data_IF_928862030826
#
_entry.id   IF_928862030826
#
_cell.length_a   1.000
_cell.length_b   1.000
_cell.length_c   1.000
_cell.angle_alpha   90.00
_cell.angle_beta   90.00
_cell.angle_gamma   90.00
#
_symmetry.space_group_name_H-M   'P 1'
#
loop_
_entity.id
_entity.type
_entity.pdbx_description
1 polymer ?
#
# COMPACT_ATOMS: atom_id res chain seq x y z
N UNK A 1 4.95 47.43 -4.71
CA UNK A 1 5.81 47.12 -3.26
C UNK A 1 4.27 46.26 -3.14
N UNK A 2 2.37 46.55 -3.08
CA UNK A 2 1.70 46.03 -3.18
C UNK A 2 1.74 44.46 -3.64
N UNK A 3 2.65 44.37 -4.86
CA UNK A 3 2.93 42.88 -5.58
C UNK A 3 3.51 42.29 -4.84
N UNK A 4 4.75 42.42 -4.28
CA UNK A 4 5.45 41.64 -3.21
C UNK A 4 5.20 41.44 -1.99
N UNK A 5 4.50 42.26 -1.54
CA UNK A 5 3.45 41.97 -0.19
C UNK A 5 1.96 40.96 -0.42
N UNK A 6 1.14 40.67 -1.24
CA UNK A 6 0.81 39.98 -1.77
C UNK A 6 1.27 38.60 -1.98
N UNK A 7 2.49 38.42 -2.80
CA UNK A 7 3.23 37.32 -3.30
C UNK A 7 3.77 36.64 -2.26
N UNK A 8 4.58 37.18 -0.88
CA UNK A 8 5.12 36.83 0.28
C UNK A 8 4.06 36.51 1.17
N UNK A 9 2.51 37.41 1.21
CA UNK A 9 1.51 35.94 2.20
C UNK A 9 1.23 35.01 1.62
N UNK A 10 1.08 35.06 -0.16
CA UNK A 10 0.60 33.39 -0.75
C UNK A 10 1.99 32.77 -0.68
N UNK A 11 2.82 32.85 -0.78
CA UNK A 11 3.91 31.94 -0.59
C UNK A 11 3.95 31.62 0.95
N UNK A 12 3.89 32.39 2.30
CA UNK A 12 4.00 31.84 3.53
C UNK A 12 2.49 31.11 3.78
N UNK A 13 1.79 31.56 2.95
CA UNK A 13 0.39 30.45 3.27
C UNK A 13 0.42 29.42 3.07
N UNK A 14 1.27 29.33 1.74
CA UNK A 14 0.98 28.17 1.17
C UNK A 14 2.03 27.69 1.43
N UNK A 15 2.95 27.58 1.77
CA UNK A 15 4.19 26.83 2.47
C UNK A 15 3.75 26.43 4.36
N UNK A 16 3.14 27.60 4.57
CA UNK A 16 2.08 26.75 6.28
C UNK A 16 1.27 25.82 5.64
N UNK A 17 0.73 25.77 4.54
CA UNK A 17 -0.25 24.80 4.03
C UNK A 17 0.12 23.06 3.99
N UNK A 18 1.22 23.16 3.30
CA UNK A 18 2.31 21.80 2.97
C UNK A 18 2.89 21.58 4.37
N UNK A 19 3.19 22.70 5.11
CA UNK A 19 3.27 21.59 6.60
C UNK A 19 2.28 21.14 6.91
N UNK A 20 1.24 21.92 7.06
CA UNK A 20 0.72 21.11 7.98
C UNK A 20 0.09 19.92 7.21
N UNK A 21 0.03 19.60 5.65
CA UNK A 21 -0.40 18.08 5.33
C UNK A 21 0.74 17.44 5.45
N UNK A 22 2.15 17.80 5.68
CA UNK A 22 3.27 17.09 5.94
C UNK A 22 2.68 16.44 7.59
N UNK A 23 2.09 16.83 8.15
CA UNK A 23 2.41 16.55 9.58
C UNK A 23 1.08 15.57 9.40
N UNK A 24 -0.37 15.48 8.60
CA UNK A 24 -0.94 15.55 8.74
C UNK A 24 -0.50 13.62 8.17
N UNK A 25 0.04 13.54 6.83
CA UNK A 25 0.58 12.86 6.06
C UNK A 25 1.50 11.87 7.17
N UNK A 26 2.31 12.49 7.97
CA UNK A 26 3.01 11.54 8.76
C UNK A 26 2.16 10.88 10.09
N UNK A 27 1.20 11.16 10.28
CA UNK A 27 0.29 11.23 11.30
C UNK A 27 -0.16 9.86 10.73
N UNK A 28 -0.96 9.81 9.21
CA UNK A 28 -1.93 9.32 8.94
C UNK A 28 -1.06 7.77 8.90
N UNK A 29 0.15 7.85 8.21
CA UNK A 29 1.32 6.58 7.84
C UNK A 29 1.46 5.93 9.29
N UNK A 30 2.14 6.77 10.35
CA UNK A 30 2.25 6.19 11.72
C UNK A 30 0.79 5.55 12.25
N UNK A 31 -0.43 6.34 11.81
CA UNK A 31 -1.93 4.94 12.22
C UNK A 31 -1.78 4.26 11.26
N UNK A 32 -1.40 3.69 10.62
CA UNK A 32 -2.01 2.59 9.69
C UNK A 32 -0.60 1.64 9.81
N UNK A 33 0.57 1.93 10.20
CA UNK A 33 1.78 1.71 10.84
C UNK A 33 0.86 0.47 12.24
N UNK A 34 0.75 1.47 12.86
CA UNK A 34 0.12 0.64 14.12
C UNK A 34 -0.99 -0.15 13.74
N UNK A 35 -1.85 0.12 13.11
CA UNK A 35 -3.12 -0.44 12.50
C UNK A 35 -2.95 -1.96 12.29
N UNK A 36 -1.50 -2.10 10.73
CA UNK A 36 -1.35 -3.28 10.28
C UNK A 36 -1.25 -4.24 10.60
N UNK A 37 -0.36 -4.60 11.98
CA UNK A 37 0.24 -5.82 13.33
C UNK A 37 -1.21 -5.77 13.88
N UNK A 38 -2.02 -4.75 14.26
CA UNK A 38 -3.36 -5.78 15.27
C UNK A 38 -4.34 -6.32 13.29
N UNK A 39 -4.39 -5.50 12.76
CA UNK A 39 -5.45 -6.60 11.91
C UNK A 39 -4.70 -7.83 11.28
N UNK A 40 -3.48 -8.09 11.34
CA UNK A 40 -3.12 -9.26 10.42
C UNK A 40 -2.96 -9.94 12.28
N UNK A 41 -2.24 -9.75 13.16
CA UNK A 41 -3.09 -10.40 14.21
C UNK A 41 -4.30 -11.21 14.17
N UNK A 42 -5.25 -10.76 14.19
CA UNK A 42 -7.07 -10.85 14.12
C UNK A 42 -6.65 -12.02 12.62
N UNK A 43 -6.73 -12.25 11.37
CA UNK A 43 -6.06 -12.70 10.71
C UNK A 43 -5.22 -13.66 11.05
N UNK A 44 -4.69 -13.32 11.78
CA UNK A 44 -3.79 -14.65 12.13
C UNK A 44 -4.50 -15.71 13.55
N UNK A 45 -5.11 -15.36 13.93
CA UNK A 45 -6.05 -16.25 15.25
C UNK A 45 -7.22 -16.42 14.31
N UNK A 46 -7.59 -16.15 12.90
CA UNK A 46 -8.76 -16.80 12.08
C UNK A 46 -8.71 -18.02 11.64
N UNK A 47 -7.09 -18.11 11.59
CA UNK A 47 -6.79 -19.48 10.88
C UNK A 47 -5.51 -19.76 9.78
N UNK A 48 -5.69 -18.15 9.15
CA UNK A 48 -4.61 -17.80 8.15
C UNK A 48 -3.31 -17.29 8.66
N UNK A 49 -2.68 -18.25 9.58
CA UNK A 49 -1.38 -17.37 9.26
C UNK A 49 -0.37 -17.29 8.80
N UNK A 50 -0.40 -18.39 8.00
CA UNK A 50 1.17 -17.94 6.47
C UNK A 50 0.70 -17.07 5.91
N UNK A 51 -0.51 -16.85 5.36
CA UNK A 51 -1.36 -15.70 4.31
C UNK A 51 -0.94 -14.41 5.21
N UNK A 52 -1.23 -14.01 6.88
CA UNK A 52 -1.36 -13.31 7.20
C UNK A 52 0.46 -12.58 7.27
N UNK A 53 1.18 -13.65 7.63
CA UNK A 53 2.43 -12.99 8.04
C UNK A 53 3.31 -12.37 6.23
N UNK A 54 2.60 -13.09 5.24
CA UNK A 54 3.22 -12.68 3.92
C UNK A 54 2.55 -11.27 3.46
N UNK A 55 1.57 -11.14 4.06
CA UNK A 55 0.28 -9.79 3.72
C UNK A 55 0.75 -8.66 4.61
N UNK A 56 1.54 -8.50 5.38
CA UNK A 56 2.10 -7.97 6.78
C UNK A 56 2.83 -7.68 6.06
N UNK A 57 3.50 -8.32 5.90
CA UNK A 57 5.31 -7.81 5.03
C UNK A 57 5.19 -7.12 3.87
N UNK A 58 3.94 -7.10 3.06
CA UNK A 58 3.70 -6.58 1.65
C UNK A 58 2.88 -5.54 2.04
N UNK A 59 2.08 -5.31 3.19
CA UNK A 59 1.36 -4.19 3.70
C UNK A 59 1.96 -3.01 3.90
N UNK A 60 3.20 -3.63 4.98
CA UNK A 60 4.20 -2.27 5.62
C UNK A 60 4.92 -2.23 4.77
N UNK A 61 5.55 -3.21 3.68
CA UNK A 61 6.15 -2.44 2.83
C UNK A 61 5.98 -1.82 1.64
N UNK A 62 4.36 -1.22 1.15
CA UNK A 62 3.36 -0.59 0.36
C UNK A 62 3.12 0.77 1.00
N UNK A 63 2.89 0.53 2.56
CA UNK A 63 3.03 1.37 3.41
C UNK A 63 4.39 2.84 3.46
N UNK A 64 5.29 1.61 3.39
CA UNK A 64 6.65 2.47 3.50
C UNK A 64 6.75 2.81 2.05
N UNK A 65 6.81 2.65 1.10
CA UNK A 65 7.04 3.09 -0.24
C UNK A 65 6.20 4.56 -0.73
N UNK A 66 4.54 4.02 -0.32
CA UNK A 66 3.74 5.35 -0.26
C UNK A 66 4.38 6.46 0.71
N UNK A 67 4.66 5.86 1.57
CA UNK A 67 4.98 7.41 2.58
C UNK A 67 6.26 8.18 2.24
N UNK A 68 7.11 7.10 1.59
CA UNK A 68 8.55 7.72 1.04
C UNK A 68 8.52 8.86 -0.26
N UNK A 69 7.27 8.18 -1.32
CA UNK A 69 7.26 8.20 -2.83
C UNK A 69 6.06 10.03 -2.34
N UNK A 70 5.26 9.89 -1.02
CA UNK A 70 4.36 11.31 -0.81
C UNK A 70 4.91 12.22 -0.12
N UNK A 71 6.14 11.85 0.70
CA UNK A 71 7.09 12.86 1.68
C UNK A 71 8.00 13.14 0.64
N UNK A 72 8.66 12.76 0.14
CA UNK A 72 10.25 12.88 -0.20
C UNK A 72 9.63 13.28 -2.14
N UNK A 73 8.72 12.45 -2.24
CA UNK A 73 8.54 13.03 -3.94
C UNK A 73 7.56 14.53 -4.33
N UNK A 74 6.10 13.43 -3.83
CA UNK A 74 5.09 14.86 -4.45
C UNK A 74 5.10 16.24 -3.18
N UNK A 75 5.59 15.85 -2.34
CA UNK A 75 5.23 17.52 -1.32
C UNK A 75 6.46 18.29 -1.83
N UNK A 76 7.70 17.86 -1.85
CA UNK A 76 8.66 19.16 -2.43
C UNK A 76 8.43 19.17 -3.78
N UNK A 77 8.30 18.48 -4.62
CA UNK A 77 7.65 18.78 -6.26
C UNK A 77 6.14 19.87 -6.32
N UNK A 78 5.56 19.46 -4.89
CA UNK A 78 4.29 20.52 -5.04
C UNK A 78 5.15 21.90 -4.61
N UNK A 79 5.31 21.67 -3.53
CA UNK A 79 5.74 23.11 -3.76
C UNK A 79 6.80 23.98 -4.05
N UNK A 80 8.12 23.54 -5.33
CA UNK A 80 8.54 23.75 -6.58
C UNK A 80 7.42 23.93 -7.31
N UNK A 81 6.70 23.33 -7.50
CA UNK A 81 5.55 23.67 -8.93
C UNK A 81 4.89 25.62 -8.41
N UNK A 82 4.02 25.41 -7.08
CA UNK A 82 3.43 26.60 -6.57
C UNK A 82 4.57 27.93 -6.63
N UNK A 83 5.73 27.47 -6.25
CA UNK A 83 6.66 29.00 -5.86
C UNK A 83 7.04 29.30 -7.39
N UNK A 84 7.08 28.46 -8.23
CA UNK A 84 7.81 28.36 -9.67
C UNK A 84 6.72 29.22 -10.55
N UNK A 85 5.83 28.93 -10.15
CA UNK A 85 4.00 29.04 -10.83
C UNK A 85 4.43 30.71 -10.60
N UNK A 86 3.92 30.86 -9.10
CA UNK A 86 4.14 32.17 -8.60
C UNK A 86 5.42 33.71 -8.66
N UNK A 87 6.35 32.38 -9.21
CA UNK A 87 7.23 33.63 -9.36
C UNK A 87 7.15 33.72 -10.97
N UNK A 88 6.71 32.99 -12.09
CA UNK A 88 6.76 33.01 -13.16
C UNK A 88 5.37 34.15 -13.71
N UNK A 89 4.67 34.41 -12.68
CA UNK A 89 3.81 35.49 -13.06
C UNK A 89 4.24 36.83 -12.81
N UNK A 90 5.86 36.97 -12.48
CA UNK A 90 6.17 38.08 -11.71
C UNK A 90 7.15 37.98 -12.90
N UNK A 91 7.61 37.01 -13.67
CA UNK A 91 9.12 36.99 -14.47
C UNK A 91 8.36 36.96 -16.04
N UNK A 92 8.18 37.55 -17.01
CA UNK A 92 7.92 36.84 -18.26
C UNK A 92 8.64 36.21 -19.22
N UNK A 93 9.26 35.50 -18.55
CA UNK A 93 10.44 34.15 -19.10
C UNK A 93 10.19 32.74 -19.58
N UNK A 94 10.05 32.35 -20.33
CA UNK A 94 9.60 31.13 -20.82
C UNK A 94 10.23 30.04 -20.44
N UNK A 95 11.09 30.17 -19.57
CA UNK A 95 11.74 29.37 -18.95
C UNK A 95 11.39 28.71 -17.73
N UNK A 96 10.50 29.26 -17.20
CA UNK A 96 9.93 29.16 -16.15
C UNK A 96 8.49 27.85 -16.64
N UNK A 97 7.55 28.04 -17.46
CA UNK A 97 6.80 27.66 -18.45
C UNK A 97 7.69 26.24 -18.70
N UNK A 98 8.49 25.44 -19.08
CA UNK A 98 8.77 24.71 -19.25
C UNK A 98 9.07 23.40 -18.18
N UNK A 99 9.78 24.45 -17.35
CA UNK A 99 10.15 23.34 -15.87
C UNK A 99 8.37 23.49 -14.88
N UNK A 100 7.77 24.17 -15.22
CA UNK A 100 6.49 23.87 -14.78
C UNK A 100 5.72 22.94 -15.25
N UNK A 101 5.84 22.32 -16.54
CA UNK A 101 5.40 21.48 -17.38
C UNK A 101 5.96 20.02 -17.03
N UNK A 102 7.16 20.07 -16.93
CA UNK A 102 7.99 19.14 -16.57
C UNK A 102 7.57 18.30 -15.38
N UNK A 103 7.56 19.52 -14.11
CA UNK A 103 7.06 18.89 -12.75
C UNK A 103 5.55 18.41 -12.98
N UNK A 104 4.75 19.00 -13.79
CA UNK A 104 3.52 18.29 -13.80
C UNK A 104 3.49 17.17 -14.61
N UNK A 105 4.11 16.97 -15.58
CA UNK A 105 4.08 15.74 -16.12
C UNK A 105 4.83 14.97 -15.05
N UNK A 106 5.90 14.69 -14.81
CA UNK A 106 6.79 14.12 -13.47
C UNK A 106 5.39 13.75 -12.69
N UNK A 107 4.97 14.68 -12.21
CA UNK A 107 3.64 14.31 -10.64
C UNK A 107 2.68 13.14 -11.46
N UNK A 108 2.12 13.73 -12.52
CA UNK A 108 1.00 12.72 -13.16
C UNK A 108 1.61 10.95 -13.73
N UNK A 109 2.94 11.48 -13.81
CA UNK A 109 3.45 9.99 -14.34
C UNK A 109 3.46 9.00 -12.92
N UNK A 110 4.68 10.07 -12.14
CA UNK A 110 4.73 9.32 -10.67
C UNK A 110 3.04 8.85 -10.06
N UNK A 111 2.09 9.59 -9.66
CA UNK A 111 0.77 9.09 -9.46
C UNK A 111 0.69 7.90 -9.96
N UNK A 112 0.66 7.91 -11.44
CA UNK A 112 -0.14 6.55 -12.40
C UNK A 112 1.00 5.67 -12.13
N UNK A 113 2.17 6.20 -11.49
CA UNK A 113 3.35 4.66 -11.61
C UNK A 113 2.96 4.26 -9.76
N UNK A 114 2.62 5.01 -9.31
CA UNK A 114 2.68 4.65 -7.57
C UNK A 114 1.34 4.00 -7.55
N UNK A 115 0.01 4.32 -8.01
CA UNK A 115 -1.32 3.61 -8.03
C UNK A 115 -1.07 2.15 -9.00
N UNK A 116 -0.30 2.26 -10.48
CA UNK A 116 -0.11 0.83 -10.94
C UNK A 116 0.70 -0.05 -9.94
N UNK A 117 1.86 0.19 -9.09
CA UNK A 117 2.41 -0.67 -8.25
C UNK A 117 1.76 -0.72 -7.28
N UNK A 118 1.00 -0.23 -6.32
CA UNK A 118 -0.07 -0.26 -5.50
C UNK A 118 -1.40 -1.55 -5.91
N UNK A 119 -1.77 -1.58 -7.16
CA UNK A 119 -2.84 -2.14 -7.66
C UNK A 119 -2.10 -3.47 -7.77
N UNK A 120 -1.23 -3.29 -8.89
CA UNK A 120 -0.24 -4.49 -9.01
C UNK A 120 0.07 -5.70 -8.07
N UNK A 121 0.22 -4.71 -7.26
CA UNK A 121 0.30 -5.60 -5.97
C UNK A 121 -0.41 -5.93 -5.20
N UNK A 122 -1.71 -5.66 -4.76
CA UNK A 122 -3.02 -6.19 -4.81
C UNK A 122 -3.29 -7.38 -5.38
N UNK A 123 -3.37 -7.19 -6.46
CA UNK A 123 -3.89 -8.24 -7.73
C UNK A 123 -2.54 -9.39 -7.26
N UNK A 124 -1.69 -9.25 -7.02
CA UNK A 124 -0.60 -9.98 -7.06
C UNK A 124 -0.91 -11.22 -5.85
N UNK A 125 -0.94 -10.22 -4.58
CA UNK A 125 -1.44 -10.78 -3.69
C UNK A 125 -2.80 -11.57 -3.52
N UNK A 126 -3.83 -11.59 -4.16
CA UNK A 126 -4.91 -12.19 -4.35
C UNK A 126 -4.67 -13.31 -4.89
N UNK A 127 -3.87 -13.64 -6.06
CA UNK A 127 -3.36 -14.79 -6.68
C UNK A 127 -2.47 -15.85 -5.88
N UNK A 128 -1.55 -15.04 -4.97
CA UNK A 128 -0.67 -15.93 -4.17
C UNK A 128 -1.52 -16.73 -3.07
N UNK A 129 -1.91 -16.07 -3.17
CA UNK A 129 -2.83 -16.52 -1.48
C UNK A 129 -3.30 -17.77 -1.22
N UNK A 130 -3.88 -17.83 -2.16
CA UNK A 130 -4.76 -19.28 -2.32
C UNK A 130 -3.94 -20.44 -2.87
N UNK A 131 -2.84 -19.86 -3.35
CA UNK A 131 -2.08 -20.98 -3.76
C UNK A 131 -0.91 -21.54 -2.73
N UNK A 132 -0.58 -20.61 -1.74
CA UNK A 132 0.40 -21.00 -0.69
C UNK A 132 -0.79 -21.70 0.62
N UNK A 133 -1.82 -21.34 0.90
CA UNK A 133 -2.67 -22.24 1.68
C UNK A 133 -3.24 -23.85 1.11
N UNK A 134 -3.14 -24.02 -0.42
CA UNK A 134 -3.47 -25.39 -1.39
C UNK A 134 -2.16 -26.72 -1.38
N UNK A 135 -1.23 -25.55 -1.39
CA UNK A 135 0.25 -26.50 -1.14
C UNK A 135 0.48 -27.05 0.02
N UNK A 136 -0.01 -26.15 1.40
CA UNK A 136 0.20 -26.60 2.77
C UNK A 136 -0.39 -27.48 3.09
N UNK A 137 -1.80 -27.41 3.13
CA UNK A 137 -2.76 -28.72 2.55
C UNK A 137 -2.20 -29.85 2.41
N UNK A 138 -1.98 -29.93 0.72
CA UNK A 138 -1.24 -30.99 0.45
C UNK A 138 -0.15 -31.61 1.23
N UNK A 139 1.22 -30.95 1.52
CA UNK A 139 1.88 -30.88 2.11
C UNK A 139 1.65 -31.93 3.61
N UNK A 140 0.73 -31.49 4.10
CA UNK A 140 0.20 -31.84 5.67
C UNK A 140 -0.55 -33.25 5.17
N UNK A 141 -1.26 -33.50 4.16
CA UNK A 141 -1.69 -34.37 3.67
C UNK A 141 -0.70 -35.76 3.43
N UNK A 142 0.02 -34.76 2.77
CA UNK A 142 1.35 -36.36 2.46
C UNK A 142 1.91 -36.57 3.53
N UNK A 143 2.78 -35.52 4.02
CA UNK A 143 3.09 -35.73 5.44
C UNK A 143 1.93 -36.63 6.28
N UNK A 144 1.15 -36.49 6.73
CA UNK A 144 0.10 -38.06 7.45
C UNK A 144 0.07 -38.85 6.84
N UNK A 145 0.29 -39.06 5.57
CA UNK A 145 0.46 -40.19 5.01
C UNK A 145 1.53 -41.37 4.51
N UNK A 146 2.61 -40.61 5.17
CA UNK A 146 3.77 -41.27 5.16
C UNK A 146 3.92 -41.88 6.55
N UNK A 147 3.43 -41.95 7.83
CA UNK A 147 3.42 -42.47 8.29
C UNK A 147 2.76 -43.79 8.75
N UNK A 148 3.39 -44.62 8.52
CA UNK A 148 2.69 -46.19 8.67
C UNK A 148 1.82 -46.60 9.62
N UNK A 149 0.63 -46.96 9.66
CA UNK A 149 -0.41 -46.93 10.73
C UNK A 149 -1.45 -46.13 11.18
N UNK A 150 -1.14 -44.50 10.49
CA UNK A 150 -2.08 -43.61 10.86
C UNK A 150 -2.89 -43.12 9.66
N UNK A 151 -1.96 -43.22 8.58
CA UNK A 151 -2.60 -43.02 7.35
C UNK A 151 -3.93 -42.75 6.31
N UNK A 152 -4.31 -44.40 6.96
CA UNK A 152 -5.21 -44.88 5.80
C UNK A 152 -6.72 -44.60 7.26
N UNK A 153 -6.56 -44.79 8.47
CA UNK A 153 -6.94 -44.17 9.69
C UNK A 153 -7.77 -43.02 9.05
N UNK A 154 -7.04 -42.07 9.29
CA UNK A 154 -6.87 -40.54 9.52
C UNK A 154 -7.92 -40.13 7.76
N UNK A 155 -7.09 -40.81 6.49
CA UNK A 155 -8.10 -40.20 5.45
C UNK A 155 -9.58 -40.70 5.49
N UNK A 156 -9.26 -41.84 5.90
CA UNK A 156 -10.94 -42.17 5.92
C UNK A 156 -12.21 -41.59 6.63
N UNK A 157 -11.22 -40.88 7.95
CA UNK A 157 -12.75 -39.89 8.86
C UNK A 157 -12.27 -38.90 8.10
N UNK A 158 -11.57 -38.47 7.60
CA UNK A 158 -11.52 -37.23 7.05
C UNK A 158 -12.88 -37.15 5.56
N UNK A 159 -12.44 -38.14 4.99
CA UNK A 159 -13.62 -38.57 4.01
C UNK A 159 -14.90 -38.58 4.36
N UNK A 160 -15.39 -39.11 5.65
CA UNK A 160 -16.57 -39.26 6.19
C UNK A 160 -17.29 -37.59 7.10
N UNK A 161 -16.37 -36.98 7.20
CA UNK A 161 -16.39 -35.78 7.68
C UNK A 161 -16.87 -34.45 6.74
N UNK A 162 -16.30 -34.99 5.37
CA UNK A 162 -16.39 -34.57 4.11
C UNK A 162 -17.75 -34.27 3.46
N UNK A 163 -17.89 -35.90 3.10
CA UNK A 163 -19.02 -36.26 2.61
C UNK A 163 -20.53 -35.84 3.41
N UNK A 164 -20.31 -36.04 5.47
CA UNK A 164 -21.06 -35.44 5.94
C UNK A 164 -21.80 -34.44 5.99
N UNK A 165 -20.67 -32.98 6.17
CA UNK A 165 -20.97 -31.82 5.47
C UNK A 165 -21.58 -31.51 4.61
N UNK A 166 -21.50 -32.03 3.29
CA UNK A 166 -22.17 -32.32 1.88
C UNK A 166 -23.79 -32.27 2.16
N UNK A 167 -23.96 -33.51 2.74
CA UNK A 167 -25.38 -34.15 2.82
C UNK A 167 -26.30 -33.28 3.79
N UNK A 168 -25.43 -32.30 4.95
CA UNK A 168 -26.09 -31.26 6.12
C UNK A 168 -26.48 -29.65 4.82
N UNK A 169 -26.10 -29.54 4.29
CA UNK A 169 -26.43 -28.25 3.13
C UNK A 169 -27.43 -28.69 2.07
N UNK A 170 -27.80 -29.86 1.56
CA UNK A 170 -28.76 -30.29 0.73
C UNK A 170 -30.06 -29.84 1.61
#
# INVERSE_FOLDING_TARGET
VTYLLIFTLLAASFLNGVRITRTLLEQLFEFVRVLVPAFFLAVSFSGGSTSAAAGYAWTLASVNVAEWVFLQLFLPCTQLYVLLSLAGHLSSKDLFSKALELLEQGMRWGSKALLGVVLGFHVLQGMIAPYTDSVRQTALRRAVSLIPGIGQGAAAVSQVLLGSSVLIRN
#
